data_IF_376456527358
#
_entry.id   IF_376456527358
#
_cell.length_a   1.000
_cell.length_b   1.000
_cell.length_c   1.000
_cell.angle_alpha   90.00
_cell.angle_beta   90.00
_cell.angle_gamma   90.00
#
_symmetry.space_group_name_H-M   'P 1'
#
loop_
_entity.id
_entity.type
_entity.pdbx_description
1 polymer ?
#
# COMPACT_ATOMS: atom_id res chain seq x y z
N UNK A 1 -1.29 6.76 -12.30
CA UNK A 1 -2.05 7.70 -13.22
C UNK A 1 -1.97 7.89 -14.72
N UNK A 2 -2.30 8.40 -15.88
CA UNK A 2 -2.06 8.59 -17.22
C UNK A 2 -2.17 10.49 -16.90
N UNK A 3 -1.54 10.67 -18.22
CA UNK A 3 -0.99 12.17 -18.11
C UNK A 3 -2.32 13.27 -17.69
N UNK A 4 -2.93 13.00 -19.00
CA UNK A 4 -4.07 13.62 -19.10
C UNK A 4 -5.32 13.83 -18.13
N UNK A 5 -5.20 12.58 -16.84
CA UNK A 5 -5.80 12.97 -15.88
C UNK A 5 -5.25 14.11 -14.89
N UNK A 6 -3.90 13.76 -15.01
CA UNK A 6 -3.12 14.72 -13.90
C UNK A 6 -3.21 16.17 -14.48
N UNK A 7 -3.17 16.86 -15.73
CA UNK A 7 -3.74 18.26 -16.17
C UNK A 7 -5.03 18.45 -15.58
N UNK A 8 -6.13 17.24 -15.93
CA UNK A 8 -7.66 18.11 -15.61
C UNK A 8 -7.46 17.87 -13.94
N UNK A 9 -6.82 17.31 -13.66
CA UNK A 9 -6.71 17.70 -11.56
C UNK A 9 -5.71 18.58 -11.39
N UNK A 10 -4.95 19.16 -12.06
CA UNK A 10 -4.20 19.97 -11.67
C UNK A 10 -5.25 21.42 -12.24
N UNK A 11 -5.76 21.22 -12.92
CA UNK A 11 -7.09 22.21 -13.52
C UNK A 11 -7.93 22.62 -12.57
N UNK A 12 -8.17 21.09 -12.19
CA UNK A 12 -9.45 21.29 -11.14
C UNK A 12 -9.10 22.41 -9.60
N UNK A 13 -7.58 21.57 -9.49
CA UNK A 13 -7.34 22.12 -7.98
C UNK A 13 -6.73 23.95 -7.53
N UNK A 14 -6.46 24.32 -9.20
CA UNK A 14 -6.25 25.39 -9.19
C UNK A 14 -7.56 26.50 -8.88
N UNK A 15 -8.59 25.88 -8.56
CA UNK A 15 -9.75 26.55 -8.51
C UNK A 15 -10.11 26.57 -7.15
N UNK A 16 -8.95 26.52 -6.04
CA UNK A 16 -8.84 26.56 -4.53
C UNK A 16 -7.62 27.39 -4.29
N UNK A 17 -7.90 28.62 -3.23
CA UNK A 17 -6.65 29.68 -2.96
C UNK A 17 -5.97 29.08 -1.56
N UNK A 18 -6.29 28.24 -1.32
CA UNK A 18 -5.63 27.81 0.33
C UNK A 18 -5.78 26.53 0.28
N UNK A 19 -4.56 25.71 1.24
CA UNK A 19 -4.28 24.95 1.79
C UNK A 19 -4.71 24.79 3.36
N UNK A 20 -5.94 24.32 3.73
CA UNK A 20 -6.33 24.28 4.83
C UNK A 20 -5.17 23.23 5.77
N UNK A 21 -5.12 21.92 5.50
CA UNK A 21 -4.47 21.04 6.37
C UNK A 21 -3.47 20.04 5.18
N UNK A 22 -2.38 20.02 5.19
CA UNK A 22 -1.92 18.40 4.59
C UNK A 22 -1.24 17.53 5.58
N UNK A 23 -0.98 16.42 5.30
CA UNK A 23 -1.14 15.53 6.40
C UNK A 23 -0.80 14.01 6.10
N UNK A 24 -0.44 13.26 6.28
CA UNK A 24 -0.01 11.62 6.05
C UNK A 24 -1.22 10.67 6.11
N UNK A 25 -2.26 10.34 5.92
CA UNK A 25 -3.31 9.25 6.75
C UNK A 25 -3.14 7.99 6.73
N UNK A 26 -2.30 7.49 5.32
CA UNK A 26 -1.72 6.10 5.36
C UNK A 26 -0.35 6.00 5.19
N UNK A 27 0.16 5.01 5.08
CA UNK A 27 1.61 4.64 4.68
C UNK A 27 2.47 4.98 3.16
N UNK A 28 1.23 5.26 2.47
CA UNK A 28 1.70 6.27 1.40
C UNK A 28 0.65 7.15 1.11
N UNK A 29 -0.20 7.62 1.88
CA UNK A 29 -1.39 8.38 1.09
C UNK A 29 -1.16 9.91 2.28
N UNK A 30 -1.43 10.70 1.43
CA UNK A 30 -1.39 12.15 1.64
C UNK A 30 -3.05 12.73 1.76
N UNK A 31 -2.75 13.69 2.19
CA UNK A 31 -4.49 14.17 2.83
C UNK A 31 -4.02 15.65 2.47
N UNK A 32 -4.71 16.37 1.69
CA UNK A 32 -4.52 17.68 1.09
C UNK A 32 -6.11 18.40 1.09
N UNK A 33 -6.37 19.05 2.54
CA UNK A 33 -7.50 19.53 2.32
C UNK A 33 -7.04 21.11 2.34
N UNK A 34 -8.13 21.35 1.20
CA UNK A 34 -8.45 22.98 0.69
C UNK A 34 -9.47 23.71 0.93
N UNK A 35 -9.32 25.06 0.95
CA UNK A 35 -10.20 26.05 1.23
C UNK A 35 -11.47 25.48 2.18
N UNK A 36 -11.15 24.35 3.56
CA UNK A 36 -11.63 23.96 4.48
C UNK A 36 -12.64 22.87 4.30
N UNK A 37 -13.21 22.60 3.29
CA UNK A 37 -14.19 21.68 2.70
C UNK A 37 -13.53 20.59 1.91
N UNK A 38 -12.69 20.72 1.15
CA UNK A 38 -12.83 19.83 -0.24
C UNK A 38 -11.66 19.12 0.64
N UNK A 39 -11.20 17.77 0.50
CA UNK A 39 -9.92 16.73 0.45
C UNK A 39 -9.62 15.34 -0.78
N UNK A 40 -8.48 15.57 -1.03
CA UNK A 40 -7.87 15.05 -2.05
C UNK A 40 -6.89 13.89 -1.55
N UNK A 41 -6.75 12.86 -1.60
CA UNK A 41 -5.96 11.68 -1.09
C UNK A 41 -5.57 11.79 -2.34
N UNK A 42 -3.70 11.62 -2.11
CA UNK A 42 -2.92 11.14 -2.68
C UNK A 42 -1.91 10.13 -2.09
N UNK A 43 -2.01 8.86 -3.21
CA UNK A 43 -1.65 7.45 -2.61
C UNK A 43 -0.52 7.08 -3.79
N UNK A 44 0.57 7.87 -2.71
CA UNK A 44 1.97 7.43 -4.02
C UNK A 44 2.96 6.00 -3.52
N UNK A 45 2.19 4.93 -3.21
CA UNK A 45 2.14 3.51 -3.58
C UNK A 45 2.98 3.42 -4.89
N UNK A 46 4.70 2.68 -4.68
CA UNK A 46 5.28 2.34 -5.76
C UNK A 46 4.63 1.56 -6.77
N UNK A 47 4.31 1.35 -8.21
CA UNK A 47 3.79 0.73 -9.17
C UNK A 47 2.34 0.79 -9.23
N UNK A 48 1.88 1.39 -7.92
CA UNK A 48 0.43 1.52 -8.26
C UNK A 48 0.14 2.98 -7.25
N UNK A 49 0.16 3.97 -7.95
CA UNK A 49 0.08 5.76 -7.17
C UNK A 49 -1.29 6.15 -8.34
N UNK A 50 -2.12 6.81 -7.35
CA UNK A 50 -3.77 7.17 -7.81
C UNK A 50 -4.00 8.48 -6.75
N UNK A 51 -4.79 9.03 -7.02
CA UNK A 51 -5.44 10.09 -6.46
C UNK A 51 -6.60 9.74 -6.51
N UNK A 52 -7.46 10.16 -5.37
CA UNK A 52 -9.32 9.81 -5.23
C UNK A 52 -9.31 11.16 -4.22
N UNK A 53 -11.10 11.16 -4.12
CA UNK A 53 -11.68 12.36 -3.88
C UNK A 53 -12.47 11.63 -2.34
N UNK A 54 -12.26 12.13 -1.42
CA UNK A 54 -13.09 11.51 0.01
C UNK A 54 -13.56 12.51 0.94
N UNK A 55 -14.39 12.16 2.09
CA UNK A 55 -14.34 12.80 3.11
C UNK A 55 -13.21 12.81 3.87
N UNK A 56 -12.49 13.84 4.60
CA UNK A 56 -11.66 13.99 5.68
C UNK A 56 -11.73 12.72 6.76
N UNK A 57 -10.61 11.88 6.79
CA UNK A 57 -10.82 10.90 7.75
C UNK A 57 -9.95 10.94 8.47
N UNK A 58 -9.99 10.69 10.31
CA UNK A 58 -8.98 10.55 10.89
C UNK A 58 -7.42 9.53 10.55
N UNK A 59 -6.10 9.52 10.52
CA UNK A 59 -5.51 8.79 11.08
C UNK A 59 -5.56 7.46 11.47
N UNK A 60 -5.81 6.65 11.41
CA UNK A 60 -5.39 5.05 12.57
C UNK A 60 -4.14 5.49 13.27
N UNK A 61 -3.04 5.82 12.58
CA UNK A 61 -1.69 5.94 13.89
C UNK A 61 -1.46 7.47 13.60
N UNK A 62 -0.76 7.77 14.69
CA UNK A 62 0.11 9.07 14.41
C UNK A 62 1.46 8.93 13.46
N UNK A 63 1.71 9.83 12.23
CA UNK A 63 3.12 10.25 11.60
C UNK A 63 3.45 11.52 12.25
N UNK A 64 4.60 10.97 12.50
CA UNK A 64 5.86 11.77 12.79
C UNK A 64 7.25 11.61 12.32
N UNK A 65 6.83 11.27 10.83
CA UNK A 65 8.14 11.67 10.44
C UNK A 65 9.06 13.36 9.94
N UNK A 66 9.88 13.57 9.73
CA UNK A 66 10.34 15.19 9.63
C UNK A 66 9.33 15.56 8.96
N UNK A 67 9.40 14.56 7.01
CA UNK A 67 8.42 14.77 6.16
C UNK A 67 7.59 15.14 6.56
N UNK A 68 6.60 14.06 7.31
CA UNK A 68 5.49 14.67 7.94
C UNK A 68 4.88 16.09 9.14
N UNK A 69 6.42 16.17 9.64
CA UNK A 69 6.20 17.42 10.36
C UNK A 69 6.57 18.63 9.49
N UNK A 70 7.20 18.50 8.00
CA UNK A 70 7.39 19.77 7.34
C UNK A 70 6.08 19.64 6.59
N UNK A 71 5.56 18.83 6.41
CA UNK A 71 4.15 18.89 5.41
C UNK A 71 3.21 19.48 6.11
N UNK A 72 2.88 18.92 7.10
CA UNK A 72 2.04 20.15 8.46
C UNK A 72 2.44 21.28 8.44
N UNK A 73 3.67 21.90 8.87
CA UNK A 73 3.78 22.94 8.90
C UNK A 73 3.78 24.25 7.68
N UNK A 74 4.55 23.60 6.71
CA UNK A 74 4.69 24.18 5.92
C UNK A 74 3.27 24.37 4.76
N UNK A 75 2.81 23.72 4.45
CA UNK A 75 1.61 23.33 4.07
C UNK A 75 0.13 23.94 4.80
N UNK A 76 0.29 23.54 6.07
CA UNK A 76 -0.88 23.92 7.10
C UNK A 76 -1.09 24.85 6.99
N UNK A 77 -2.35 25.78 6.61
CA UNK A 77 -2.56 27.11 6.67
C UNK A 77 -1.87 28.28 5.18
N UNK A 78 -1.07 27.55 4.50
CA UNK A 78 -0.61 27.91 3.12
C UNK A 78 -1.42 28.45 1.97
N UNK A 79 -1.04 29.62 1.25
CA UNK A 79 -1.76 29.66 0.09
C UNK A 79 -1.45 29.34 -0.74
N UNK A 80 -2.62 28.51 -1.47
CA UNK A 80 -1.83 28.11 -2.83
C UNK A 80 -2.29 28.96 -3.82
N UNK A 81 -0.40 28.95 -4.61
CA UNK A 81 -0.53 29.96 -5.76
C UNK A 81 -0.73 29.53 -7.01
N UNK A 82 -0.63 28.03 -7.35
CA UNK A 82 -0.65 27.53 -8.51
C UNK A 82 -0.67 25.68 -8.32
N UNK A 83 -0.79 24.88 -9.41
CA UNK A 83 -0.93 23.92 -9.52
C UNK A 83 -0.60 23.31 -11.13
N UNK A 84 0.41 22.65 -11.49
CA UNK A 84 1.15 21.99 -13.04
C UNK A 84 1.98 20.65 -12.90
N UNK A 85 1.37 20.67 -14.46
CA UNK A 85 2.28 19.61 -14.60
C UNK A 85 2.97 19.88 -15.82
N UNK A 86 4.51 19.77 -14.61
CA UNK A 86 5.58 20.26 -15.21
C UNK A 86 6.31 19.11 -17.14
N UNK A 87 6.70 19.96 -17.81
CA UNK A 87 7.24 19.34 -18.64
C UNK A 87 6.58 18.34 -19.53
N UNK A 88 5.01 18.23 -19.16
CA UNK A 88 4.16 17.23 -19.69
C UNK A 88 4.80 15.96 -18.97
N UNK A 89 5.33 15.70 -18.01
CA UNK A 89 5.32 14.58 -17.43
C UNK A 89 4.21 14.11 -16.73
N UNK A 90 4.41 12.87 -15.97
CA UNK A 90 3.68 12.28 -14.57
C UNK A 90 4.10 13.07 -12.94
N UNK A 91 3.88 14.37 -13.19
CA UNK A 91 4.52 14.75 -11.98
C UNK A 91 2.82 16.04 -11.47
N UNK A 92 3.03 16.07 -10.48
CA UNK A 92 1.67 17.01 -10.30
C UNK A 92 2.62 18.56 -9.34
N UNK A 93 2.92 19.48 -9.38
CA UNK A 93 3.50 20.33 -9.16
C UNK A 93 2.65 21.61 -8.24
N UNK A 94 2.77 21.71 -6.72
CA UNK A 94 2.12 22.83 -6.63
C UNK A 94 3.01 24.04 -5.55
N UNK A 95 2.58 24.82 -6.30
CA UNK A 95 3.29 26.05 -6.09
C UNK A 95 2.65 27.21 -4.39
N UNK A 96 3.52 26.80 -3.39
CA UNK A 96 3.07 27.38 -2.58
C UNK A 96 3.35 28.71 -1.66
N UNK A 97 2.72 29.73 -1.01
CA UNK A 97 3.41 30.21 0.00
C UNK A 97 3.21 30.36 1.39
N UNK A 98 4.02 29.64 2.22
CA UNK A 98 3.64 29.93 3.68
C UNK A 98 3.08 30.46 4.47
N UNK A 99 2.60 30.01 5.58
CA UNK A 99 1.63 31.17 6.38
C UNK A 99 2.87 31.93 7.18
N UNK A 100 3.81 31.49 7.75
CA UNK A 100 4.47 31.91 8.62
C UNK A 100 6.47 32.01 7.98
N UNK A 101 6.26 32.61 7.03
CA UNK A 101 7.70 33.02 6.66
C UNK A 101 8.10 34.75 7.25
N UNK A 102 9.02 35.18 7.80
CA UNK A 102 9.30 36.56 8.07
C UNK A 102 9.57 37.48 6.14
N UNK A 103 9.84 36.38 5.33
CA UNK A 103 9.65 36.57 3.76
C UNK A 103 8.99 35.70 2.94
N UNK A 104 8.81 36.45 1.60
CA UNK A 104 7.71 35.64 0.49
C UNK A 104 8.73 34.46 0.22
N UNK A 105 8.66 33.38 1.19
CA UNK A 105 9.54 31.80 0.58
C UNK A 105 8.38 31.00 -0.04
N UNK A 106 8.80 30.94 -1.22
CA UNK A 106 7.79 30.02 -2.00
C UNK A 106 8.50 28.96 -1.77
N UNK A 107 7.43 27.26 -1.95
CA UNK A 107 8.03 26.32 -1.24
C UNK A 107 6.93 25.38 -2.80
N UNK A 108 7.74 24.40 -3.14
CA UNK A 108 7.56 23.23 -4.07
C UNK A 108 6.68 21.86 -3.35
N UNK A 109 5.44 21.19 -3.11
CA UNK A 109 5.18 20.38 -3.35
C UNK A 109 5.14 19.46 -4.39
N UNK A 110 6.14 18.43 -4.73
CA UNK A 110 6.28 17.77 -6.02
C UNK A 110 5.61 16.36 -5.79
N UNK A 111 4.89 16.03 -6.67
CA UNK A 111 3.72 14.47 -6.37
C UNK A 111 4.40 13.85 -7.32
N UNK A 112 5.27 13.10 -8.07
CA UNK A 112 5.54 12.12 -8.97
C UNK A 112 4.69 10.76 -9.18
N UNK A 113 4.14 10.83 -10.42
CA UNK A 113 3.13 9.38 -10.79
C UNK A 113 4.49 8.28 -11.23
N UNK A 114 5.57 8.24 -11.06
CA UNK A 114 6.69 7.63 -12.05
C UNK A 114 6.59 6.34 -11.70
N UNK A 115 5.62 5.40 -11.48
CA UNK A 115 5.92 4.14 -11.22
C UNK A 115 6.53 3.46 -10.17
N UNK A 116 7.69 3.22 -10.56
CA UNK A 116 8.52 2.36 -9.17
C UNK A 116 9.30 3.46 -9.06
N UNK A 117 9.36 4.89 -9.17
CA UNK A 117 9.67 6.14 -8.57
C UNK A 117 8.70 6.68 -8.24
N UNK A 118 7.92 6.33 -8.07
CA UNK A 118 6.82 7.38 -6.88
C UNK A 118 7.10 7.98 -6.09
N UNK A 119 7.05 9.24 -6.18
CA UNK A 119 7.70 9.87 -5.34
C UNK A 119 7.06 11.05 -4.39
N UNK A 120 6.92 11.87 -3.10
CA UNK A 120 6.49 13.33 -2.52
C UNK A 120 7.59 13.48 -2.21
N UNK A 121 8.21 15.12 -2.58
CA UNK A 121 8.95 15.71 -2.41
C UNK A 121 8.72 17.26 -2.39
N UNK A 122 9.08 17.79 -1.04
CA UNK A 122 9.02 19.27 -0.85
C UNK A 122 10.25 19.82 -1.13
N UNK A 123 10.60 21.37 -1.70
CA UNK A 123 11.70 21.11 -2.40
C UNK A 123 11.30 22.89 -2.15
N UNK A 124 12.56 23.92 -2.69
CA UNK A 124 12.42 25.50 -1.98
C UNK A 124 12.84 26.09 -3.50
N UNK A 125 12.48 27.23 -3.22
CA UNK A 125 12.77 28.37 -4.92
C UNK A 125 13.71 28.13 -5.56
N UNK A 126 14.97 27.64 -5.06
CA UNK A 126 16.06 27.05 -5.62
C UNK A 126 16.41 25.07 -6.42
N UNK A 127 15.28 24.92 -5.85
CA UNK A 127 15.63 23.30 -6.49
C UNK A 127 15.65 22.56 -5.64
N UNK A 128 16.02 23.01 -4.31
CA UNK A 128 16.55 22.39 -3.18
C UNK A 128 15.80 21.22 -2.71
N UNK A 129 15.93 19.98 -2.29
CA UNK A 129 15.28 19.24 -1.62
C UNK A 129 15.42 19.53 -0.06
N UNK A 130 13.77 20.00 0.27
CA UNK A 130 13.82 20.37 1.70
C UNK A 130 13.51 18.62 2.36
N UNK A 131 12.38 17.99 1.98
CA UNK A 131 12.74 16.90 2.43
C UNK A 131 11.50 15.95 1.49
N UNK A 132 11.65 14.72 1.52
CA UNK A 132 10.86 14.06 0.81
C UNK A 132 10.49 12.38 1.18
N UNK A 133 9.21 11.72 1.18
CA UNK A 133 8.63 10.90 1.73
C UNK A 133 9.18 9.68 1.46
N UNK A 134 9.95 9.43 0.39
CA UNK A 134 11.09 8.56 0.52
C UNK A 134 12.28 9.17 0.05
N UNK A 135 13.47 8.40 0.53
CA UNK A 135 15.21 8.96 0.28
C UNK A 135 15.42 7.64 -0.74
N UNK A 136 16.12 8.31 -1.79
CA UNK A 136 17.01 7.63 -3.23
C UNK A 136 18.50 8.17 -3.12
N UNK A 137 19.25 7.09 -2.99
CA UNK A 137 20.65 7.06 -3.06
C UNK A 137 21.23 7.06 -4.33
N UNK A 138 22.33 7.36 -4.89
CA UNK A 138 23.23 7.09 -6.31
C UNK A 138 23.21 6.19 -6.65
N UNK A 139 23.40 5.10 -5.55
CA UNK A 139 23.62 3.28 -6.11
C UNK A 139 22.23 2.86 -7.03
N UNK A 140 20.95 3.45 -6.48
CA UNK A 140 19.86 3.31 -6.82
C UNK A 140 19.37 4.73 -8.06
N UNK A 141 19.70 5.33 -8.18
CA UNK A 141 19.09 6.42 -9.46
C UNK A 141 20.17 7.67 -9.51
N UNK A 142 20.63 7.77 -10.75
CA UNK A 142 21.14 9.04 -11.40
C UNK A 142 20.54 10.03 -10.63
N UNK A 143 19.48 10.68 -10.20
CA UNK A 143 18.55 11.22 -9.35
C UNK A 143 18.52 10.95 -7.93
N UNK A 144 19.53 11.67 -6.90
CA UNK A 144 19.47 11.51 -5.73
C UNK A 144 18.20 12.15 -4.71
N UNK A 145 17.74 11.43 -4.36
CA UNK A 145 16.21 11.91 -3.19
C UNK A 145 16.70 11.82 -1.82
N UNK A 146 17.34 13.79 -1.29
CA UNK A 146 18.15 13.87 0.35
C UNK A 146 17.68 14.90 0.17
N UNK A 147 17.64 15.29 1.47
CA UNK A 147 17.58 16.78 1.99
C UNK A 147 18.70 17.69 1.64
N UNK A 148 18.65 18.77 1.37
CA UNK A 148 20.13 20.02 1.17
C UNK A 148 20.27 19.17 -0.60
N UNK A 149 20.09 18.34 -1.13
CA UNK A 149 20.49 18.33 -2.26
C UNK A 149 19.52 18.81 -3.66
N UNK A 150 20.12 19.76 -4.49
CA UNK A 150 19.24 19.84 -6.12
C UNK A 150 18.75 18.61 -6.44
N UNK A 151 17.47 19.12 -6.66
CA UNK A 151 17.06 17.91 -7.52
C UNK A 151 16.99 18.01 -8.77
N UNK A 152 17.77 16.96 -9.45
CA UNK A 152 17.41 16.90 -10.97
C UNK A 152 16.36 16.81 -11.48
N UNK A 153 16.10 17.52 -12.75
CA UNK A 153 14.73 17.02 -13.44
C UNK A 153 14.44 15.44 -14.28
N UNK A 154 13.65 15.22 -14.53
CA UNK A 154 13.35 13.76 -14.92
C UNK A 154 14.09 14.00 -16.35
N UNK A 155 15.46 13.06 -17.23
CA UNK A 155 14.88 13.76 -18.37
C UNK A 155 13.71 13.67 -19.30
N UNK A 156 13.40 13.96 -20.50
CA UNK A 156 12.29 13.58 -20.93
C UNK A 156 13.06 12.35 -21.81
N UNK A 157 11.45 11.58 -21.54
CA UNK A 157 11.77 10.01 -22.40
C UNK A 157 11.50 10.86 -23.53
N UNK A 158 12.62 10.25 -24.78
CA UNK A 158 12.38 10.31 -25.87
C UNK A 158 11.67 9.46 -26.85
N UNK A 159 10.45 9.95 -26.88
CA UNK A 159 9.33 9.58 -27.55
C UNK A 159 9.71 8.76 -28.93
N UNK A 160 10.30 7.72 -29.17
CA UNK A 160 11.14 6.99 -30.06
C UNK A 160 9.46 7.06 -31.38
N UNK A 161 9.60 7.67 -31.95
CA UNK A 161 8.46 8.22 -32.83
C UNK A 161 7.16 6.95 -32.84
N UNK A 162 5.85 7.18 -32.87
CA UNK A 162 4.99 5.73 -33.14
C UNK A 162 5.49 5.09 -34.33
N UNK A 163 5.94 4.17 -34.49
CA UNK A 163 5.96 3.00 -35.68
C UNK A 163 5.10 2.76 -35.43
N UNK A 164 3.54 2.94 -36.49
CA UNK A 164 2.25 2.19 -36.72
C UNK A 164 2.39 0.82 -35.73
N UNK A 165 1.25 1.42 -35.15
CA UNK A 165 0.27 0.56 -34.59
C UNK A 165 -1.03 1.06 -34.32
N UNK A 166 -1.54 1.95 -35.42
CA UNK A 166 -2.88 1.88 -35.78
C UNK A 166 -3.38 0.87 -35.78
N UNK A 167 -3.87 -0.63 -35.56
CA UNK A 167 -4.47 -1.54 -35.34
C UNK A 167 -5.49 -0.79 -34.67
N UNK A 168 -6.56 -0.84 -35.26
CA UNK A 168 -8.29 -1.08 -35.12
C UNK A 168 -8.57 -1.52 -34.40
N UNK A 169 -8.35 -1.14 -32.66
CA UNK A 169 -9.75 -1.86 -32.27
C UNK A 169 -10.43 -0.59 -31.54
N UNK A 170 -11.87 -0.78 -32.72
CA UNK A 170 -12.70 0.22 -31.80
C UNK A 170 -13.41 -0.88 -30.93
N UNK A 171 -13.12 -0.58 -29.89
CA UNK A 171 -13.84 -0.78 -28.55
C UNK A 171 -14.66 0.20 -28.43
N UNK A 172 -16.02 -0.25 -28.93
CA UNK A 172 -17.35 0.50 -28.63
C UNK A 172 -17.19 1.32 -26.98
N UNK A 173 -16.87 2.25 -26.70
CA UNK A 173 -17.22 3.18 -25.97
C UNK A 173 -17.18 4.20 -26.68
N UNK A 174 -17.97 5.15 -26.94
CA UNK A 174 -17.71 6.65 -27.15
C UNK A 174 -17.39 7.84 -25.82
N UNK A 175 -16.63 8.26 -25.95
CA UNK A 175 -16.95 9.61 -27.18
C UNK A 175 -15.93 10.42 -27.13
N UNK A 176 -15.81 10.31 -28.57
CA UNK A 176 -15.27 11.33 -28.67
C UNK A 176 -16.28 13.19 -29.60
N UNK A 177 -15.75 13.80 -29.05
CA UNK A 177 -16.37 15.58 -29.02
C UNK A 177 -16.19 16.47 -27.85
N UNK A 178 -16.23 17.99 -27.71
CA UNK A 178 -15.74 18.72 -26.76
C UNK A 178 -17.65 18.91 -26.10
N UNK A 179 -17.06 19.36 -25.10
CA UNK A 179 -18.63 20.00 -24.34
C UNK A 179 -18.90 19.37 -23.33
N UNK A 180 -18.12 18.90 -22.25
CA UNK A 180 -18.81 18.93 -20.71
C UNK A 180 -17.53 19.45 -19.89
N UNK A 181 -17.67 19.73 -18.92
CA UNK A 181 -16.39 19.65 -17.84
C UNK A 181 -17.17 18.58 -17.27
N UNK A 182 -15.87 17.14 -17.83
CA UNK A 182 -15.90 15.85 -16.32
C UNK A 182 -15.78 16.13 -15.47
N UNK A 183 -16.77 16.23 -14.38
CA UNK A 183 -16.38 16.96 -12.89
C UNK A 183 -15.62 15.60 -12.69
N UNK A 184 -14.24 16.11 -12.40
CA UNK A 184 -13.19 15.71 -12.00
C UNK A 184 -13.29 14.83 -10.20
N UNK A 185 -14.48 15.88 -9.22
CA UNK A 185 -14.76 15.56 -8.15
C UNK A 185 -15.32 14.34 -8.26
N UNK A 186 -16.44 14.20 -9.44
CA UNK A 186 -17.62 13.01 -9.16
C UNK A 186 -16.40 11.70 -9.52
N UNK A 187 -16.02 11.86 -10.49
CA UNK A 187 -14.73 10.85 -11.01
C UNK A 187 -14.23 10.70 -10.05
N UNK A 188 -13.48 11.27 -9.59
CA UNK A 188 -12.11 10.66 -8.02
C UNK A 188 -12.98 10.21 -6.56
N UNK A 189 -14.36 10.70 -6.31
CA UNK A 189 -15.02 10.14 -5.85
C UNK A 189 -15.54 8.81 -6.13
N UNK A 190 -16.31 8.43 -7.55
CA UNK A 190 -16.32 7.17 -8.00
C UNK A 190 -15.14 6.44 -7.50
N UNK A 191 -13.54 6.78 -8.18
CA UNK A 191 -12.91 5.86 -7.74
C UNK A 191 -12.25 5.76 -6.65
N UNK A 192 -12.75 6.02 -5.49
CA UNK A 192 -12.70 6.18 -4.15
C UNK A 192 -13.17 5.01 -3.66
N UNK A 193 -14.98 5.09 -3.99
CA UNK A 193 -16.03 3.98 -3.98
C UNK A 193 -15.70 2.77 -4.13
N UNK A 194 -14.60 2.46 -5.84
CA UNK A 194 -14.16 1.46 -6.45
C UNK A 194 -13.09 0.50 -5.80
N UNK A 195 -12.42 1.66 -5.00
CA UNK A 195 -10.74 0.95 -4.57
C UNK A 195 -11.47 0.58 -3.14
N UNK A 196 -12.63 0.99 -2.50
CA UNK A 196 -12.87 0.55 -1.01
C UNK A 196 -13.71 -0.71 -1.37
N UNK A 197 -14.58 -0.54 -2.70
CA UNK A 197 -15.48 -2.49 -2.91
C UNK A 197 -14.36 -3.16 -2.73
N UNK A 198 -13.68 -2.98 -3.55
CA UNK A 198 -12.20 -4.05 -4.09
C UNK A 198 -11.27 -4.01 -2.87
N UNK A 199 -11.12 -3.35 -2.05
CA UNK A 199 -10.51 -3.42 -0.40
C UNK A 199 -11.58 -4.31 -0.04
N UNK A 200 -12.34 -4.48 0.45
CA UNK A 200 -13.50 -5.04 1.30
C UNK A 200 -13.81 -6.48 0.51
N UNK A 201 -13.20 -6.97 -0.83
CA UNK A 201 -13.89 -7.90 -1.38
C UNK A 201 -12.12 -8.85 -1.17
N UNK A 202 -11.27 -8.07 -1.23
CA UNK A 202 -10.14 -8.94 -0.88
C UNK A 202 -10.02 -9.38 0.73
N UNK A 203 -10.51 -8.61 1.13
CA UNK A 203 -10.14 -8.89 2.85
C UNK A 203 -11.14 -10.01 3.09
N UNK A 204 -12.09 -10.26 2.56
CA UNK A 204 -13.31 -10.96 2.53
C UNK A 204 -12.70 -12.02 2.56
N UNK A 205 -11.84 -12.08 1.10
CA UNK A 205 -11.48 -13.65 0.55
C UNK A 205 -10.10 -14.01 1.23
N UNK A 206 -9.31 -13.07 1.73
CA UNK A 206 -8.24 -13.44 2.33
C UNK A 206 -8.68 -14.31 4.20
N UNK A 207 -9.64 -13.78 4.33
CA UNK A 207 -10.45 -14.34 6.09
C UNK A 207 -10.98 -15.40 5.88
N UNK A 208 -11.59 -15.37 4.93
CA UNK A 208 -12.46 -17.01 4.09
C UNK A 208 -11.34 -17.64 3.81
N UNK A 209 -10.36 -17.80 3.27
CA UNK A 209 -9.07 -18.26 3.28
C UNK A 209 -8.71 -19.07 4.69
N UNK A 210 -8.23 -17.92 5.35
CA UNK A 210 -7.74 -18.56 6.73
C UNK A 210 -8.35 -19.16 7.35
N UNK A 211 -9.79 -19.11 7.43
CA UNK A 211 -10.68 -19.97 8.12
C UNK A 211 -10.81 -21.10 7.55
N UNK A 212 -11.12 -21.27 6.02
CA UNK A 212 -10.81 -22.74 5.63
C UNK A 212 -9.57 -23.39 5.75
N UNK A 213 -8.64 -22.98 6.23
CA UNK A 213 -7.21 -23.76 6.17
C UNK A 213 -7.41 -23.88 7.81
N UNK A 214 -7.73 -23.40 8.62
CA UNK A 214 -8.37 -24.05 9.87
C UNK A 214 -9.02 -25.05 9.75
N UNK A 215 -10.17 -24.80 9.15
CA UNK A 215 -11.16 -26.05 9.06
C UNK A 215 -10.35 -26.90 9.18
N UNK A 216 -9.70 -27.02 7.42
CA UNK A 216 -9.11 -28.12 7.44
C UNK A 216 -7.87 -28.89 8.29
N UNK A 217 -7.43 -28.21 8.99
CA UNK A 217 -6.12 -28.36 10.00
C UNK A 217 -6.96 -28.95 11.25
N UNK A 218 -8.50 -28.81 11.64
CA UNK A 218 -8.98 -29.36 12.88
C UNK A 218 -9.55 -30.76 12.46
N UNK A 219 -10.56 -30.55 11.32
CA UNK A 219 -10.43 -31.92 10.59
C UNK A 219 -9.40 -32.81 10.65
N UNK A 220 -8.30 -32.74 9.69
CA UNK A 220 -6.90 -33.61 9.88
C UNK A 220 -6.75 -34.36 11.51
N UNK A 221 -6.83 -32.96 12.44
CA UNK A 221 -6.24 -33.27 13.85
C UNK A 221 -7.56 -34.35 14.00
N UNK A 222 -8.96 -34.40 14.29
CA UNK A 222 -9.80 -34.86 14.55
C UNK A 222 -9.98 -36.69 13.55
N UNK A 223 -9.60 -36.34 12.57
CA UNK A 223 -9.17 -37.81 12.04
C UNK A 223 -8.16 -38.45 12.55
N UNK A 224 -7.15 -38.17 13.02
CA UNK A 224 -5.59 -38.83 13.25
C UNK A 224 -5.92 -38.89 14.99
N UNK A 225 -7.13 -38.04 15.53
CA UNK A 225 -7.30 -38.76 16.91
C UNK A 225 -7.95 -40.12 17.64
N UNK A 226 -6.61 -40.99 17.80
CA UNK A 226 -6.88 -42.33 18.38
C UNK A 226 -8.46 -42.72 19.01
N UNK A 227 -8.89 -44.06 18.74
CA UNK A 227 -9.99 -44.34 19.40
C UNK A 227 -9.58 -44.51 20.70
N UNK A 228 -10.44 -43.42 22.07
CA UNK A 228 -9.87 -43.70 23.30
C UNK A 228 -10.49 -45.02 23.83
N UNK A 229 -11.39 -46.22 23.75
CA UNK A 229 -11.89 -47.37 23.75
C UNK A 229 -10.75 -48.26 23.26
N UNK A 230 -10.44 -48.29 22.06
CA UNK A 230 -9.21 -49.09 21.28
C UNK A 230 -8.06 -48.96 22.29
N UNK A 231 -7.53 -47.43 22.68
CA UNK A 231 -6.68 -47.44 23.84
C UNK A 231 -6.43 -47.71 24.85
N UNK A 232 -7.95 -48.13 25.50
CA UNK A 232 -7.66 -48.81 26.95
C UNK A 232 -7.91 -50.25 26.56
N UNK A 233 -8.03 -50.85 25.48
CA UNK A 233 -7.81 -51.54 24.85
C UNK A 233 -6.40 -52.45 25.17
N UNK A 234 -6.06 -51.93 24.54
CA UNK A 234 -3.87 -51.90 23.76
C UNK A 234 -3.69 -51.55 25.64
N UNK A 235 -4.50 -50.69 25.89
CA UNK A 235 -3.67 -50.63 27.56
C UNK A 235 -3.64 -52.06 28.34
N UNK A 236 -4.90 -52.40 28.16
CA UNK A 236 -5.19 -53.96 29.10
C UNK A 236 -4.11 -54.64 28.64
N UNK A 237 -3.91 -55.33 27.56
CA UNK A 237 -3.19 -56.27 26.24
C UNK A 237 -2.10 -55.80 26.79
N UNK A 238 -1.64 -54.67 26.85
CA UNK A 238 0.17 -54.38 27.19
C UNK A 238 0.30 -54.93 28.02
N UNK A 239 -0.32 -54.10 29.39
CA UNK A 239 -0.14 -54.69 30.77
C UNK A 239 -0.46 -56.03 30.77
N UNK A 240 -0.93 -56.91 30.77
CA UNK A 240 -1.10 -58.43 30.95
C UNK A 240 0.25 -58.67 30.09
N UNK A 241 0.38 -58.33 29.14
CA UNK A 241 1.98 -58.86 27.95
C UNK A 241 3.16 -58.83 29.02
N UNK A 242 3.15 -57.03 29.60
CA UNK A 242 4.05 -57.06 30.66
C UNK A 242 4.37 -58.03 32.35
N UNK A 243 3.13 -58.03 32.44
CA UNK A 243 3.46 -59.61 33.47
C UNK A 243 3.60 -60.42 33.46
N UNK A 244 3.21 -60.89 31.92
CA UNK A 244 3.99 -62.40 31.63
C UNK A 244 5.35 -62.14 31.91
N UNK A 245 5.73 -61.21 30.80
CA UNK A 245 7.38 -61.01 31.01
C UNK A 245 8.00 -60.89 32.51
N UNK A 246 7.45 -60.23 32.94
CA UNK A 246 7.57 -60.02 34.73
C UNK A 246 7.92 -61.19 35.04
N UNK A 247 6.75 -61.88 34.87
CA UNK A 247 6.95 -63.28 35.23
C UNK A 247 8.02 -64.36 35.08
N UNK A 248 8.34 -64.47 33.71
CA UNK A 248 9.45 -65.35 33.20
C UNK A 248 10.47 -64.43 33.01
N UNK A 249 11.02 -63.26 33.71
CA UNK A 249 12.14 -62.69 33.37
C UNK A 249 13.49 -63.96 32.96
N UNK A 250 13.36 -64.55 34.26
CA UNK A 250 14.16 -65.87 34.24
C UNK A 250 14.79 -66.58 33.27
N UNK A 251 13.80 -66.77 32.08
CA UNK A 251 13.88 -66.96 30.50
C UNK A 251 14.85 -66.57 29.85
N UNK A 252 14.61 -65.15 29.81
CA UNK A 252 15.15 -63.89 28.46
C UNK A 252 16.46 -63.95 29.30
N UNK A 253 17.27 -64.17 28.24
CA UNK A 253 18.33 -64.28 27.87
C UNK A 253 19.20 -62.67 27.14
N UNK A 254 20.22 -62.10 27.16
CA UNK A 254 20.82 -60.82 26.74
C UNK A 254 20.54 -61.19 24.73
N UNK A 255 19.65 -59.76 24.37
CA UNK A 255 19.53 -59.79 22.99
C UNK A 255 18.13 -60.55 22.42
N UNK A 256 17.64 -61.21 23.30
CA UNK A 256 16.44 -62.10 23.19
C UNK A 256 15.37 -61.19 22.63
N UNK A 257 14.60 -61.53 21.46
CA UNK A 257 13.66 -60.60 20.30
C UNK A 257 12.23 -61.03 20.80
N UNK A 258 11.93 -62.42 21.31
CA UNK A 258 10.98 -62.88 20.94
C UNK A 258 11.24 -63.98 22.31
N UNK A 259 9.66 -64.14 23.73
CA UNK A 259 9.67 -64.99 24.51
C UNK A 259 8.53 -65.70 24.37
N UNK A 260 8.46 -67.35 24.63
CA UNK A 260 7.81 -67.95 24.29
C UNK A 260 7.51 -68.09 25.79
N UNK A 261 5.96 -68.32 26.12
CA UNK A 261 5.72 -68.57 27.09
C UNK A 261 4.17 -68.93 27.29
N UNK A 262 3.34 -69.12 28.61
CA UNK A 262 2.15 -69.32 28.54
C UNK A 262 0.78 -68.13 29.29
N UNK A 263 0.03 -68.11 28.81
CA UNK A 263 -1.03 -67.06 29.50
C UNK A 263 -1.32 -67.81 30.78
N UNK A 264 -1.34 -67.08 31.98
CA UNK A 264 -1.96 -67.36 32.94
C UNK A 264 -3.45 -66.97 33.83
N UNK A 265 -3.86 -66.25 32.98
CA UNK A 265 -5.40 -66.20 32.95
C UNK A 265 -5.99 -67.20 32.49
#
# INVERSE_FOLDING_TARGET
>A
MKLYELKAIAQRLNNFTFISRARRIEDNTLEIMFDKSESYFFNMTRGHSFIYKAPSQRPLQRYNAPFDTLLHSLLGGAKLMAVDVPNEDRILRFTIAPKSSYKDKIIYLQLEFTGKNTNAILIDDNEVIIEALRHIDADSSFRVIRPGMQLLAIPPQKVLSPKNTFNNQKNKDGVAGAQHPIDIDHLLEEKYSQIQQKRLQELKKQKRSTIAKKIKKFEQLLSKLPNKEKLELQSKEHSNIGNLILSNLYQIKPYDTQLKTYDFE
#
